data_IF_980273173310
#
_entry.id   IF_980273173310
#
_cell.length_a   1.000
_cell.length_b   1.000
_cell.length_c   1.000
_cell.angle_alpha   90.00
_cell.angle_beta   90.00
_cell.angle_gamma   90.00
#
_symmetry.space_group_name_H-M   'P 1'
#
loop_
_entity.id
_entity.type
_entity.pdbx_description
1 polymer ?
#
# COMPACT_ATOMS: atom_id res chain seq x y z
N UNK A 1 48.00 -51.47 -23.34
CA UNK A 1 47.77 -51.24 -21.50
C UNK A 1 47.07 -49.48 -21.49
N UNK A 2 45.86 -49.82 -20.87
CA UNK A 2 44.79 -49.12 -20.36
C UNK A 2 45.79 -47.75 -19.41
N UNK A 3 44.83 -46.79 -18.92
CA UNK A 3 44.61 -46.28 -18.11
C UNK A 3 43.57 -44.73 -18.24
N UNK A 4 42.08 -45.03 -18.71
CA UNK A 4 41.57 -43.49 -18.14
C UNK A 4 40.69 -43.14 -16.95
N UNK A 5 41.04 -41.99 -17.01
CA UNK A 5 40.81 -41.10 -15.28
C UNK A 5 40.81 -40.13 -15.79
N UNK A 6 39.53 -39.03 -15.50
CA UNK A 6 38.23 -38.98 -15.14
C UNK A 6 38.04 -38.99 -14.09
N UNK A 7 38.88 -37.55 -13.11
CA UNK A 7 38.93 -37.13 -12.42
C UNK A 7 37.37 -36.50 -11.98
N UNK A 8 36.14 -37.13 -11.77
CA UNK A 8 34.54 -36.39 -11.45
C UNK A 8 34.84 -35.40 -10.21
N UNK A 9 34.85 -34.02 -9.90
CA UNK A 9 34.67 -33.66 -9.10
C UNK A 9 33.39 -33.44 -8.75
N UNK A 10 33.01 -34.42 -8.00
CA UNK A 10 31.55 -33.88 -7.20
C UNK A 10 30.79 -33.19 -7.01
N UNK A 11 29.96 -32.27 -7.20
CA UNK A 11 29.05 -31.04 -6.85
C UNK A 11 28.33 -31.73 -5.53
N UNK A 12 29.03 -31.00 -4.14
CA UNK A 12 28.36 -31.09 -3.24
C UNK A 12 26.89 -30.66 -2.95
N UNK A 13 25.98 -31.49 -2.69
CA UNK A 13 24.30 -30.53 -2.90
C UNK A 13 24.38 -30.42 -1.35
N UNK A 14 24.83 -29.10 -0.55
CA UNK A 14 24.51 -28.69 0.72
C UNK A 14 22.75 -28.15 0.43
N UNK A 15 22.21 -29.03 1.11
CA UNK A 15 20.99 -28.69 1.64
C UNK A 15 21.00 -27.53 3.06
N UNK A 16 19.85 -26.29 2.24
CA UNK A 16 19.67 -25.57 3.52
C UNK A 16 19.26 -25.99 4.43
N UNK A 17 19.84 -25.73 5.74
CA UNK A 17 19.44 -26.14 7.22
C UNK A 17 17.76 -25.03 7.05
N UNK A 18 17.08 -25.62 8.00
CA UNK A 18 15.71 -24.86 8.11
C UNK A 18 16.09 -23.71 9.45
N UNK A 19 15.78 -22.07 8.78
CA UNK A 19 15.32 -21.66 9.58
C UNK A 19 13.99 -21.31 10.63
N UNK A 20 14.08 -21.95 11.54
CA UNK A 20 12.93 -21.65 12.28
C UNK A 20 12.05 -20.30 11.97
N UNK A 21 10.61 -19.89 12.14
CA UNK A 21 10.21 -18.61 12.09
C UNK A 21 10.04 -17.83 13.42
N UNK A 22 10.63 -16.25 13.10
CA UNK A 22 9.96 -15.49 13.67
C UNK A 22 8.68 -14.63 13.35
N UNK A 23 7.92 -14.16 14.47
CA UNK A 23 6.73 -13.67 14.01
C UNK A 23 7.00 -11.78 13.29
N UNK A 24 5.72 -11.35 12.61
CA UNK A 24 5.53 -10.52 12.54
C UNK A 24 6.48 -9.40 11.34
N UNK A 25 5.57 -8.64 10.49
CA UNK A 25 5.98 -8.27 9.12
C UNK A 25 5.93 -8.97 8.41
N UNK A 26 5.39 -8.42 6.93
CA UNK A 26 6.04 -9.03 5.41
C UNK A 26 7.46 -8.89 5.11
N UNK A 27 7.72 -9.72 5.39
CA UNK A 27 9.62 -10.27 5.75
C UNK A 27 10.23 -9.01 4.08
N UNK A 28 10.65 -8.54 4.83
CA UNK A 28 12.23 -7.60 3.93
C UNK A 28 12.48 -8.05 2.63
N UNK A 29 12.96 -9.35 3.28
CA UNK A 29 13.58 -10.29 2.30
C UNK A 29 12.47 -10.36 0.98
N UNK A 30 10.99 -11.00 1.34
CA UNK A 30 10.46 -10.98 -0.03
C UNK A 30 10.63 -9.44 -0.96
N UNK A 31 10.51 -8.86 -0.55
CA UNK A 31 11.19 -7.63 -1.19
C UNK A 31 12.21 -7.64 -2.03
N UNK A 32 13.04 -7.47 -1.42
CA UNK A 32 14.48 -7.39 -1.54
C UNK A 32 14.55 -8.57 -2.94
N UNK A 33 13.91 -9.70 -2.79
CA UNK A 33 13.84 -11.24 -3.48
C UNK A 33 13.40 -10.29 -4.96
N UNK A 34 11.91 -9.53 -4.69
CA UNK A 34 10.99 -9.07 -5.68
C UNK A 34 12.00 -8.32 -6.74
N UNK A 35 12.39 -7.28 -5.83
CA UNK A 35 13.23 -6.33 -6.55
C UNK A 35 14.54 -6.33 -7.16
N UNK A 36 15.21 -7.92 -6.63
CA UNK A 36 16.57 -8.91 -7.32
C UNK A 36 15.71 -9.21 -8.60
N UNK A 37 14.94 -9.87 -8.49
CA UNK A 37 14.31 -10.44 -9.82
C UNK A 37 13.75 -9.68 -10.46
N UNK A 38 13.12 -8.45 -10.50
CA UNK A 38 12.63 -7.21 -11.18
C UNK A 38 13.91 -6.61 -12.19
N UNK A 39 14.66 -6.23 -11.55
CA UNK A 39 15.97 -5.24 -11.99
C UNK A 39 16.38 -6.03 -12.81
N UNK A 40 17.35 -5.02 -14.11
CA UNK A 40 17.94 -5.61 -15.10
C UNK A 40 19.01 -5.23 -14.42
N UNK A 41 20.53 -5.85 -15.51
CA UNK A 41 21.60 -5.42 -15.11
C UNK A 41 22.02 -4.41 -14.27
N UNK A 42 22.38 -4.38 -13.00
CA UNK A 42 22.84 -3.01 -12.53
C UNK A 42 24.20 -2.59 -13.24
N UNK A 43 23.86 -0.86 -13.44
CA UNK A 43 24.90 -0.26 -14.09
C UNK A 43 25.65 0.41 -12.76
N UNK A 44 25.33 0.44 -11.77
CA UNK A 44 26.22 1.60 -10.69
C UNK A 44 25.21 0.60 -9.31
N UNK A 45 26.16 0.15 -8.25
CA UNK A 45 26.27 -0.35 -7.39
C UNK A 45 26.43 0.95 -6.41
N UNK A 46 25.75 1.08 -4.92
CA UNK A 46 25.73 2.14 -4.35
C UNK A 46 26.21 1.02 -2.66
N UNK A 47 26.93 2.16 -2.05
CA UNK A 47 27.07 1.68 -0.46
C UNK A 47 26.49 3.01 0.22
N UNK A 48 25.88 2.74 1.68
CA UNK A 48 25.34 3.58 2.73
C UNK A 48 26.87 3.68 3.69
N UNK A 49 27.71 4.80 3.28
CA UNK A 49 28.92 5.01 3.97
C UNK A 49 28.30 6.67 4.69
N UNK A 50 29.24 7.03 6.01
CA UNK A 50 29.20 8.19 6.73
C UNK A 50 28.29 9.07 6.26
N UNK A 51 26.64 8.57 6.24
CA UNK A 51 25.43 9.42 5.95
C UNK A 51 25.02 9.39 4.02
N UNK A 52 25.67 8.83 3.75
CA UNK A 52 25.69 9.22 1.95
C UNK A 52 25.53 8.01 1.23
N UNK A 53 25.17 8.51 0.12
CA UNK A 53 24.95 6.48 -1.08
C UNK A 53 26.72 6.99 -1.57
N UNK A 54 27.41 6.41 -1.63
CA UNK A 54 28.51 6.32 -2.58
C UNK A 54 28.91 5.26 -3.30
N UNK A 55 29.19 5.47 -5.05
CA UNK A 55 29.40 4.40 -5.66
C UNK A 55 30.67 3.30 -5.18
N UNK A 56 29.67 2.21 -5.67
CA UNK A 56 31.15 1.08 -5.00
C UNK A 56 31.80 1.44 -7.05
N UNK A 57 33.20 1.44 -6.30
CA UNK A 57 34.26 1.72 -8.09
C UNK A 57 35.57 0.13 -8.04
N UNK A 58 36.02 0.31 -9.26
CA UNK A 58 36.71 -0.95 -9.52
C UNK A 58 36.74 -2.10 -10.13
N UNK A 59 37.37 -2.73 -9.62
CA UNK A 59 37.19 -4.35 -10.05
C UNK A 59 36.22 -4.89 -9.57
N UNK A 60 35.69 -4.95 -8.49
CA UNK A 60 34.07 -5.47 -7.72
C UNK A 60 33.20 -5.09 -8.82
N UNK A 61 32.79 -4.01 -9.56
CA UNK A 61 31.49 -3.80 -10.64
C UNK A 61 31.40 -4.93 -11.18
N UNK A 62 31.93 -5.19 -12.30
CA UNK A 62 32.12 -6.45 -13.42
C UNK A 62 31.78 -7.47 -12.58
N UNK A 63 32.45 -7.65 -11.61
CA UNK A 63 32.29 -8.89 -10.95
C UNK A 63 30.67 -9.08 -9.99
N UNK A 64 30.18 -8.21 -9.44
CA UNK A 64 29.12 -8.18 -8.89
C UNK A 64 27.91 -7.83 -10.28
N UNK A 65 27.74 -7.34 -11.13
CA UNK A 65 27.02 -7.36 -12.24
C UNK A 65 27.36 -8.65 -12.89
N UNK A 66 28.36 -9.78 -13.37
CA UNK A 66 28.03 -10.56 -13.67
C UNK A 66 27.42 -11.56 -12.65
N UNK A 67 27.58 -11.81 -11.19
CA UNK A 67 27.20 -12.45 -10.50
C UNK A 67 25.42 -12.01 -9.92
N UNK A 68 25.38 -10.73 -10.15
CA UNK A 68 23.31 -10.55 -9.77
C UNK A 68 23.08 -10.42 -11.57
N UNK A 69 23.54 -10.93 -12.48
CA UNK A 69 22.85 -11.44 -14.04
C UNK A 69 23.10 -13.40 -13.85
N UNK A 70 23.66 -13.98 -13.30
CA UNK A 70 23.75 -15.14 -12.79
C UNK A 70 22.78 -15.59 -12.11
N UNK A 71 22.03 -14.48 -11.45
CA UNK A 71 20.92 -14.39 -10.28
C UNK A 71 21.28 -15.11 -9.55
N UNK A 72 22.63 -15.11 -8.89
CA UNK A 72 23.19 -15.71 -7.51
C UNK A 72 22.56 -14.72 -6.47
N UNK A 73 22.10 -14.96 -5.20
CA UNK A 73 21.96 -14.15 -4.44
C UNK A 73 22.80 -13.36 -3.60
N UNK A 74 24.41 -13.76 -3.62
CA UNK A 74 25.20 -13.22 -2.99
C UNK A 74 26.33 -13.37 -3.66
N UNK A 75 27.49 -12.20 -3.50
CA UNK A 75 28.29 -12.41 -3.90
C UNK A 75 30.02 -11.89 -3.78
N UNK A 76 30.91 -12.59 -3.57
CA UNK A 76 32.07 -11.87 -2.46
C UNK A 76 32.76 -10.86 -3.49
N UNK A 77 33.54 -9.92 -3.72
CA UNK A 77 34.11 -8.74 -4.03
C UNK A 77 35.21 -8.50 -3.12
N UNK A 78 36.47 -7.95 -3.77
CA UNK A 78 36.71 -7.10 -3.20
C UNK A 78 36.66 -5.55 -3.40
N UNK A 79 36.59 -4.83 -2.60
CA UNK A 79 36.55 -3.19 -2.46
C UNK A 79 37.78 -2.59 -1.87
N UNK A 80 38.26 -1.50 -2.38
CA UNK A 80 39.36 -1.22 -2.10
C UNK A 80 40.72 -2.05 -0.89
N UNK A 81 41.21 -2.91 -1.34
CA UNK A 81 41.81 -3.71 -0.69
C UNK A 81 40.96 -4.66 0.38
N UNK A 82 40.04 -4.51 0.94
CA UNK A 82 39.06 -5.31 1.74
C UNK A 82 37.86 -6.22 1.25
N UNK A 83 37.84 -7.35 1.48
CA UNK A 83 37.00 -8.47 1.00
C UNK A 83 35.53 -8.33 1.50
N UNK A 84 34.32 -8.47 0.51
CA UNK A 84 32.81 -7.96 1.20
C UNK A 84 32.44 -9.14 0.61
N UNK A 85 31.35 -9.22 1.30
CA UNK A 85 29.77 -10.45 1.15
C UNK A 85 28.76 -9.73 0.62
N UNK A 86 28.51 -9.00 -0.60
CA UNK A 86 26.74 -8.30 -0.78
C UNK A 86 25.95 -9.47 -1.31
N UNK A 87 24.53 -9.22 -0.49
CA UNK A 87 23.36 -9.80 -0.29
C UNK A 87 22.67 -8.94 -0.90
N UNK A 88 22.25 -9.19 -2.33
CA UNK A 88 21.00 -8.62 -3.39
C UNK A 88 19.65 -8.73 -2.72
N UNK A 89 19.52 -9.44 -2.15
CA UNK A 89 18.08 -9.98 -1.24
C UNK A 89 17.83 -9.26 -0.13
N UNK A 90 18.92 -9.16 0.72
CA UNK A 90 18.76 -8.03 1.92
C UNK A 90 18.76 -6.58 1.67
N UNK A 91 19.37 -6.95 0.77
CA UNK A 91 20.31 -5.08 0.04
C UNK A 91 21.25 -4.50 1.56
N UNK A 92 22.55 -5.14 1.56
CA UNK A 92 23.64 -5.55 2.65
C UNK A 92 24.63 -5.49 2.29
N UNK A 93 25.65 -4.52 1.90
CA UNK A 93 27.15 -5.62 2.11
C UNK A 93 27.76 -5.93 3.57
N UNK A 94 28.22 -6.59 3.76
CA UNK A 94 29.18 -7.39 4.24
C UNK A 94 31.02 -7.41 4.66
N UNK A 95 31.22 -6.84 5.55
CA UNK A 95 32.60 -6.41 5.74
C UNK A 95 33.12 -7.87 6.15
N UNK A 96 33.80 -8.69 5.67
CA UNK A 96 34.13 -10.10 5.58
C UNK A 96 35.42 -10.56 6.94
N UNK A 97 35.95 -9.36 7.57
CA UNK A 97 36.39 -9.59 8.67
C UNK A 97 35.62 -9.51 9.55
N UNK A 98 34.81 -8.42 9.55
CA UNK A 98 34.95 -7.55 10.80
C UNK A 98 32.92 -7.83 11.19
N UNK A 99 32.17 -8.26 9.83
CA UNK A 99 30.55 -8.66 9.90
C UNK A 99 29.43 -7.81 9.71
N UNK A 100 30.45 -6.06 9.77
CA UNK A 100 29.90 -5.04 9.42
C UNK A 100 28.98 -5.06 8.76
N UNK A 101 27.17 -4.69 8.65
CA UNK A 101 26.12 -4.80 7.89
C UNK A 101 26.37 -2.98 7.06
N UNK A 102 26.17 -2.60 5.99
CA UNK A 102 25.88 -1.00 5.25
C UNK A 102 25.23 -1.55 4.16
N UNK A 103 24.07 -0.39 4.14
CA UNK A 103 23.34 -0.74 3.26
C UNK A 103 23.59 -0.76 1.51
N UNK A 104 23.02 -1.95 0.65
CA UNK A 104 23.67 -1.83 -0.20
C UNK A 104 22.22 -1.43 -1.47
N UNK A 105 22.73 -0.40 -2.45
CA UNK A 105 21.83 0.33 -3.51
C UNK A 105 21.89 -0.25 -5.07
N UNK A 106 21.69 -0.32 -5.85
CA UNK A 106 21.91 0.09 -7.30
C UNK A 106 20.91 0.19 -7.61
N UNK A 107 21.44 1.13 -9.29
CA UNK A 107 20.93 1.46 -10.61
C UNK A 107 20.98 0.42 -11.59
N UNK A 108 20.03 0.32 -12.12
CA UNK A 108 20.05 -0.83 -13.53
C UNK A 108 20.05 0.46 -14.69
N UNK A 109 20.84 -0.48 -15.84
CA UNK A 109 20.33 0.21 -17.03
C UNK A 109 19.55 0.65 -17.73
N UNK A 110 18.54 0.38 -17.17
CA UNK A 110 16.89 1.01 -17.46
C UNK A 110 17.07 2.62 -16.44
N UNK A 111 17.60 3.06 -15.79
CA UNK A 111 17.56 3.73 -14.59
C UNK A 111 16.52 3.54 -13.29
N UNK A 112 16.45 2.41 -13.50
CA UNK A 112 14.91 1.92 -12.13
C UNK A 112 16.38 1.86 -11.07
N UNK A 113 16.40 2.03 -9.93
CA UNK A 113 16.88 2.82 -8.40
C UNK A 113 16.23 1.68 -7.41
N UNK A 114 17.06 1.37 -6.72
CA UNK A 114 16.66 -0.06 -5.66
C UNK A 114 17.17 0.02 -4.78
N UNK A 115 16.66 0.98 -3.44
CA UNK A 115 17.26 1.28 -2.62
C UNK A 115 17.07 -0.11 -1.04
N UNK A 116 17.35 -0.19 -0.03
CA UNK A 116 17.03 -1.27 0.84
C UNK A 116 15.70 -0.20 1.67
N UNK A 117 15.39 -1.01 2.55
CA UNK A 117 14.32 -0.67 3.34
C UNK A 117 14.23 0.40 4.35
N UNK A 118 14.14 1.40 4.23
CA UNK A 118 13.89 2.09 6.43
C UNK A 118 13.36 1.04 6.80
N UNK A 119 14.28 0.01 7.07
CA UNK A 119 14.53 -0.32 8.22
C UNK A 119 14.73 0.58 9.45
N UNK A 120 14.34 0.20 10.84
CA UNK A 120 14.67 1.39 11.84
C UNK A 120 16.41 1.35 11.70
N UNK A 121 16.86 3.27 11.56
CA UNK A 121 18.07 3.62 11.08
C UNK A 121 18.70 3.21 12.68
N UNK A 122 19.24 2.29 12.74
CA UNK A 122 20.60 1.99 13.72
C UNK A 122 20.82 3.01 14.51
N UNK A 123 20.26 4.65 14.92
CA UNK A 123 20.55 5.58 15.60
C UNK A 123 20.75 4.95 17.22
N UNK A 124 21.47 4.83 17.84
CA UNK A 124 21.75 4.28 19.37
C UNK A 124 21.27 4.41 19.91
N UNK A 125 20.86 3.37 21.29
CA UNK A 125 19.80 4.14 22.73
C UNK A 125 20.90 5.28 23.08
N UNK A 126 20.66 6.29 23.06
CA UNK A 126 20.99 7.45 24.32
C UNK A 126 19.59 7.44 25.07
N UNK A 127 19.63 7.10 26.35
CA UNK A 127 18.45 7.22 27.51
C UNK A 127 19.42 7.91 28.26
N UNK A 128 18.60 9.06 28.76
CA UNK A 128 19.55 10.07 29.72
C UNK A 128 20.19 11.40 28.82
N UNK A 129 20.19 12.61 29.12
CA UNK A 129 20.07 13.08 30.84
C UNK A 129 19.14 14.25 30.24
N UNK A 130 17.84 14.49 31.04
CA UNK A 130 17.41 15.86 31.45
C UNK A 130 18.71 16.81 32.42
N UNK A 131 18.67 18.33 31.96
CA UNK A 131 19.32 19.04 32.71
C UNK A 131 18.57 20.47 32.66
N UNK A 132 18.71 21.44 33.40
CA UNK A 132 17.11 22.23 33.97
C UNK A 132 18.31 23.93 33.26
N UNK A 133 17.27 24.36 33.13
CA UNK A 133 17.39 26.03 33.04
C UNK A 133 18.26 27.03 31.82
N UNK A 134 18.01 28.24 31.42
CA UNK A 134 17.08 28.82 31.27
C UNK A 134 17.29 30.28 30.26
N UNK A 135 16.42 30.58 29.41
CA UNK A 135 16.28 31.34 28.95
C UNK A 135 16.32 32.82 29.45
N UNK A 136 16.64 34.16 29.34
CA UNK A 136 16.75 35.47 30.30
C UNK A 136 15.79 36.09 29.87
N UNK A 137 14.80 36.83 30.48
CA UNK A 137 14.34 38.08 30.64
C UNK A 137 14.79 39.14 29.92
N UNK A 138 14.11 40.05 29.52
CA UNK A 138 13.84 41.46 29.69
C UNK A 138 12.61 42.06 29.50
N UNK A 139 12.79 43.08 29.76
CA UNK A 139 11.14 43.97 30.06
C UNK A 139 10.86 45.05 29.04
N UNK A 140 9.32 44.97 28.51
CA UNK A 140 9.38 46.77 27.99
C UNK A 140 7.69 46.71 28.66
N UNK A 141 7.65 47.32 29.40
CA UNK A 141 6.14 48.05 30.11
C UNK A 141 5.03 48.13 28.95
N UNK A 142 3.93 48.40 29.71
CA UNK A 142 2.90 49.48 30.34
C UNK A 142 1.95 50.32 28.09
N UNK A 143 0.54 50.27 28.70
CA UNK A 143 -0.17 50.70 29.68
C UNK A 143 -1.68 50.64 28.87
N UNK A 144 -2.77 50.91 28.80
CA UNK A 144 -3.47 49.85 29.82
C UNK A 144 -5.05 50.11 29.57
N UNK A 145 -6.04 49.30 30.33
CA UNK A 145 -7.54 49.38 29.93
C UNK A 145 -8.53 48.23 30.91
N UNK A 146 -8.83 48.34 31.74
CA UNK A 146 -9.98 47.79 32.79
C UNK A 146 -11.32 47.17 32.28
N UNK A 147 -11.38 46.12 32.96
CA UNK A 147 -12.80 45.69 33.27
C UNK A 147 -13.97 45.35 32.59
N UNK A 148 -14.48 44.18 32.08
CA UNK A 148 -15.27 43.24 33.26
C UNK A 148 -16.37 42.53 32.94
N UNK A 149 -16.10 41.51 33.91
CA UNK A 149 -16.51 40.47 34.25
C UNK A 149 -18.10 39.72 33.92
N UNK A 150 -18.49 39.50 32.92
CA UNK A 150 -19.63 38.47 32.45
C UNK A 150 -19.58 36.99 32.45
N UNK A 151 -20.27 36.17 33.25
CA UNK A 151 -19.99 34.82 33.05
C UNK A 151 -20.93 33.99 32.55
N UNK A 152 -20.79 33.66 31.47
CA UNK A 152 -21.35 32.82 30.28
C UNK A 152 -20.75 31.62 30.16
N UNK A 153 -20.32 30.59 30.37
CA UNK A 153 -19.51 29.12 30.26
C UNK A 153 -20.35 28.68 28.68
N UNK A 154 -19.71 29.31 27.60
CA UNK A 154 -19.97 28.51 26.39
C UNK A 154 -19.67 27.19 26.54
N UNK A 155 -20.53 25.99 26.88
CA UNK A 155 -20.92 25.22 26.42
C UNK A 155 -19.84 24.10 25.51
N UNK A 156 -19.51 22.94 25.37
CA UNK A 156 -18.82 21.64 24.73
C UNK A 156 -19.56 21.96 23.20
N UNK A 157 -20.37 22.81 22.54
CA UNK A 157 -20.91 22.81 21.20
C UNK A 157 -19.86 23.44 20.46
N UNK A 158 -18.60 24.72 20.97
CA UNK A 158 -17.88 25.68 20.59
C UNK A 158 -16.69 24.63 19.71
N UNK A 159 -16.19 23.43 20.04
CA UNK A 159 -15.73 22.20 20.03
C UNK A 159 -16.09 21.44 18.94
N UNK A 160 -17.74 21.15 18.51
CA UNK A 160 -18.01 20.71 17.32
C UNK A 160 -18.19 21.18 15.86
N UNK A 161 -17.67 21.83 15.60
CA UNK A 161 -17.92 22.54 14.35
C UNK A 161 -16.18 23.42 13.59
N UNK A 162 -15.22 22.67 14.27
CA UNK A 162 -14.08 22.55 13.64
C UNK A 162 -13.40 21.82 12.92
N UNK A 163 -14.07 20.84 12.38
CA UNK A 163 -12.93 19.78 11.24
C UNK A 163 -12.99 20.26 9.75
N UNK A 164 -13.11 21.59 9.47
CA UNK A 164 -12.87 22.65 8.47
C UNK A 164 -12.68 23.91 8.46
N UNK A 165 -11.68 23.96 9.84
CA UNK A 165 -11.74 25.53 10.50
C UNK A 165 -10.52 26.34 9.55
N UNK A 166 -9.95 25.78 8.65
CA UNK A 166 -8.66 26.51 8.11
C UNK A 166 -9.03 26.96 6.49
N UNK A 167 -8.78 27.89 5.80
CA UNK A 167 -8.64 28.37 4.95
C UNK A 167 -8.62 27.69 3.71
N UNK A 168 -8.77 26.42 3.86
CA UNK A 168 -7.90 25.56 2.69
C UNK A 168 -9.52 25.14 2.02
N UNK A 169 -10.41 25.39 2.28
CA UNK A 169 -11.70 25.47 1.69
C UNK A 169 -12.50 25.63 2.13
N UNK A 170 -13.30 26.87 0.65
CA UNK A 170 -14.34 28.14 1.05
C UNK A 170 -15.44 27.39 0.92
N UNK A 171 -16.50 27.84 1.74
CA UNK A 171 -18.17 27.31 1.52
C UNK A 171 -18.31 27.60 0.50
N UNK A 172 -19.35 27.11 -0.38
CA UNK A 172 -20.15 27.74 -1.24
C UNK A 172 -21.65 28.66 -1.27
N UNK A 173 -22.22 29.41 -1.46
CA UNK A 173 -23.82 29.77 -1.32
C UNK A 173 -24.63 28.68 -2.23
N UNK A 174 -25.77 28.37 -1.91
CA UNK A 174 -26.60 27.57 -2.49
C UNK A 174 -26.84 28.88 -4.48
N UNK A 175 -27.07 29.60 -3.92
CA UNK A 175 -27.17 29.93 -5.63
C UNK A 175 -25.98 30.65 -6.45
N UNK A 176 -24.76 29.81 -5.59
CA UNK A 176 -23.46 29.95 -6.56
C UNK A 176 -24.13 28.81 -7.62
N UNK A 177 -23.09 29.17 -8.60
CA UNK A 177 -23.26 28.36 -10.40
C UNK A 177 -22.63 27.19 -10.27
N UNK A 178 -21.38 27.15 -9.29
CA UNK A 178 -20.55 25.88 -9.48
C UNK A 178 -21.00 25.04 -8.22
N UNK A 179 -22.10 25.90 -6.83
CA UNK A 179 -22.75 24.78 -6.12
C UNK A 179 -23.97 24.34 -7.21
N UNK A 180 -24.29 24.62 -7.88
CA UNK A 180 -25.97 24.17 -8.70
C UNK A 180 -25.07 22.83 -9.76
N UNK A 181 -24.06 23.27 -10.16
CA UNK A 181 -23.33 22.38 -11.39
C UNK A 181 -23.06 20.93 -10.04
N UNK A 182 -22.39 21.00 -9.06
CA UNK A 182 -22.24 20.27 -8.37
C UNK A 182 -22.92 19.10 -7.65
N UNK A 183 -23.88 20.16 -7.19
CA UNK A 183 -25.02 19.68 -6.49
C UNK A 183 -25.69 18.44 -7.58
N UNK A 184 -25.97 19.33 -9.09
CA UNK A 184 -27.07 18.31 -10.09
C UNK A 184 -25.99 17.39 -9.76
N UNK A 185 -24.66 17.56 -10.34
CA UNK A 185 -23.90 16.26 -10.76
C UNK A 185 -23.86 14.98 -9.53
N UNK A 186 -23.98 15.57 -8.38
CA UNK A 186 -23.97 14.79 -6.86
C UNK A 186 -25.53 14.16 -7.10
N UNK A 187 -26.05 14.52 -7.26
CA UNK A 187 -27.99 14.23 -6.94
C UNK A 187 -28.34 13.28 -7.97
N UNK A 188 -28.63 13.98 -9.11
CA UNK A 188 -28.96 13.32 -10.78
C UNK A 188 -28.48 12.12 -10.79
N UNK A 189 -26.81 11.67 -10.38
CA UNK A 189 -26.85 10.31 -10.58
C UNK A 189 -27.03 9.14 -9.31
N UNK A 190 -28.18 9.04 -9.31
CA UNK A 190 -28.83 8.54 -8.43
C UNK A 190 -28.93 8.52 -6.41
N UNK A 191 -28.61 9.53 -6.40
CA UNK A 191 -28.16 9.70 -4.93
C UNK A 191 -29.56 10.44 -4.51
N UNK A 192 -30.15 11.45 -5.29
CA UNK A 192 -31.47 11.80 -4.73
C UNK A 192 -32.36 10.90 -4.21
N UNK A 193 -32.74 9.50 -5.31
CA UNK A 193 -33.31 8.68 -5.43
C UNK A 193 -32.96 7.78 -3.73
N UNK A 194 -31.97 8.27 -3.01
CA UNK A 194 -31.13 7.03 -2.22
C UNK A 194 -31.65 8.11 -0.82
N UNK A 195 -32.26 9.22 -1.18
CA UNK A 195 -32.48 10.19 0.26
C UNK A 195 -31.15 10.47 0.56
N UNK A 196 -30.34 11.28 -0.32
CA UNK A 196 -29.35 11.98 0.28
C UNK A 196 -29.38 13.70 -0.02
N UNK A 197 -29.34 14.03 1.03
CA UNK A 197 -29.02 15.46 0.87
C UNK A 197 -27.92 16.20 1.16
N UNK A 198 -27.48 17.05 0.27
CA UNK A 198 -26.49 17.71 0.82
C UNK A 198 -26.76 19.04 1.58
N UNK A 199 -25.85 18.93 2.33
CA UNK A 199 -25.24 19.98 3.53
C UNK A 199 -24.21 21.58 3.46
N UNK A 200 -23.54 21.19 2.74
CA UNK A 200 -22.54 21.54 1.88
C UNK A 200 -21.69 21.27 0.57
N UNK A 201 -21.77 22.25 0.07
CA UNK A 201 -20.45 22.37 -0.92
C UNK A 201 -19.49 23.22 -0.71
N UNK A 202 -18.44 22.94 -0.53
CA UNK A 202 -16.82 23.75 -0.35
C UNK A 202 -15.84 23.66 -1.44
N UNK A 203 -15.30 24.91 -1.78
CA UNK A 203 -14.39 24.79 -3.11
C UNK A 203 -13.06 24.61 -2.77
N UNK A 204 -12.39 24.06 -2.90
CA UNK A 204 -10.63 24.06 -2.45
C UNK A 204 -10.15 24.97 -3.27
N UNK A 205 -9.08 25.89 -2.50
CA UNK A 205 -7.94 26.57 -2.52
C UNK A 205 -7.28 26.07 -3.75
N UNK A 206 -7.23 26.42 -4.97
CA UNK A 206 -5.58 26.17 -5.57
C UNK A 206 -4.46 27.32 -5.02
N UNK A 207 -3.16 26.18 -5.27
CA UNK A 207 -2.02 26.05 -4.76
C UNK A 207 -1.02 25.41 -5.62
N UNK A 208 0.60 25.52 -4.87
CA UNK A 208 0.90 24.69 -5.58
C UNK A 208 1.12 23.42 -6.03
N UNK A 209 -0.47 22.83 -5.61
CA UNK A 209 -0.86 21.84 -5.96
C UNK A 209 -1.36 21.97 -7.34
N UNK A 210 -1.80 22.95 -7.90
CA UNK A 210 -2.77 23.30 -9.19
C UNK A 210 -1.71 23.42 -10.28
N UNK A 211 0.23 24.24 -9.56
CA UNK A 211 0.55 24.39 -11.06
C UNK A 211 1.31 22.71 -11.39
N UNK A 212 1.70 22.02 -10.16
CA UNK A 212 2.38 20.64 -10.36
C UNK A 212 1.03 19.79 -11.43
N UNK A 213 -0.04 20.21 -10.94
CA UNK A 213 -0.92 19.40 -11.94
C UNK A 213 -1.32 19.60 -13.15
N UNK A 214 -0.89 21.35 -13.54
CA UNK A 214 -1.22 21.87 -14.97
C UNK A 214 0.36 21.38 -15.92
N UNK A 215 1.15 21.03 -14.70
CA UNK A 215 2.89 20.99 -15.48
C UNK A 215 2.81 19.30 -15.80
N UNK A 216 2.03 18.51 -15.28
CA UNK A 216 1.69 17.17 -15.16
C UNK A 216 0.53 16.94 -16.60
N UNK A 217 -0.40 17.67 -16.46
CA UNK A 217 -0.96 17.53 -17.86
C UNK A 217 0.19 17.72 -18.97
N UNK A 218 0.83 18.89 -19.30
CA UNK A 218 1.39 19.17 -20.37
C UNK A 218 2.38 17.66 -20.71
N UNK A 219 3.06 17.50 -19.44
CA UNK A 219 4.05 16.30 -19.73
C UNK A 219 3.33 15.13 -20.77
N UNK A 220 2.42 14.15 -19.82
CA UNK A 220 1.01 13.73 -20.58
C UNK A 220 0.84 13.47 -22.09
N UNK A 221 0.01 15.23 -22.11
CA UNK A 221 -0.10 15.73 -23.53
C UNK A 221 1.46 15.68 -24.30
N UNK A 222 2.34 15.72 -24.15
CA UNK A 222 3.49 15.91 -25.03
C UNK A 222 3.79 14.02 -25.38
N UNK A 223 3.48 13.24 -23.93
CA UNK A 223 4.16 11.72 -23.72
C UNK A 223 3.34 10.65 -24.47
N UNK A 224 2.15 11.58 -24.54
CA UNK A 224 0.52 10.56 -25.51
C UNK A 224 -0.20 11.04 -26.31
N UNK A 225 -0.09 12.40 -26.39
CA UNK A 225 -1.12 13.33 -27.11
C UNK A 225 -2.33 13.82 -26.03
N UNK A 226 -2.75 14.88 -27.00
CA UNK A 226 -3.70 16.12 -26.15
C UNK A 226 -4.65 15.25 -25.30
N UNK A 227 -5.49 14.47 -25.91
CA UNK A 227 -6.49 13.64 -24.85
C UNK A 227 -6.00 12.60 -23.83
N UNK A 228 -5.02 12.57 -23.85
CA UNK A 228 -3.98 12.21 -22.44
C UNK A 228 -3.91 13.10 -21.56
N UNK A 229 -3.26 14.11 -21.65
CA UNK A 229 -3.22 15.31 -20.82
C UNK A 229 -4.89 15.60 -20.58
N UNK A 230 -5.69 15.57 -21.05
CA UNK A 230 -6.78 16.03 -20.50
C UNK A 230 -7.78 15.80 -19.42
N UNK A 231 -8.10 16.49 -18.67
CA UNK A 231 -8.18 16.08 -17.04
C UNK A 231 -9.96 15.66 -17.16
N UNK A 232 -10.14 14.04 -16.15
CA UNK A 232 -11.43 13.98 -16.50
C UNK A 232 -12.10 14.24 -14.80
N UNK A 233 -13.01 14.72 -14.92
CA UNK A 233 -13.84 14.64 -13.42
C UNK A 233 -14.06 13.31 -12.89
N UNK A 234 -13.23 13.16 -11.48
CA UNK A 234 -14.20 11.71 -10.85
C UNK A 234 -14.06 11.93 -9.16
N UNK A 235 -15.15 11.39 -8.53
CA UNK A 235 -15.22 11.16 -7.36
C UNK A 235 -14.51 10.28 -6.29
N UNK A 236 -13.81 10.94 -5.70
CA UNK A 236 -13.01 10.29 -4.41
C UNK A 236 -13.58 10.59 -2.75
N UNK A 237 -13.97 8.83 -2.56
CA UNK A 237 -14.57 8.80 -1.04
C UNK A 237 -13.95 8.19 -0.35
N UNK A 238 -13.55 8.61 1.38
CA UNK A 238 -12.85 8.25 2.28
C UNK A 238 -13.59 8.47 3.64
N UNK A 239 -13.23 8.37 4.65
CA UNK A 239 -13.47 9.10 6.03
C UNK A 239 -13.14 10.69 6.04
N UNK A 240 -13.75 11.12 6.92
CA UNK A 240 -13.78 12.53 7.24
C UNK A 240 -12.54 13.27 7.38
N UNK A 241 -11.94 12.62 8.37
CA UNK A 241 -10.32 12.39 8.39
C UNK A 241 -9.36 12.36 7.23
N UNK A 242 -9.21 11.53 6.73
CA UNK A 242 -9.02 11.60 5.47
C UNK A 242 -9.56 12.78 4.11
N UNK A 243 -10.36 12.89 4.32
CA UNK A 243 -11.07 13.83 2.92
C UNK A 243 -10.47 15.19 3.68
N UNK A 244 -10.51 15.40 4.58
CA UNK A 244 -9.65 16.58 5.14
C UNK A 244 -8.26 16.62 5.42
N UNK A 245 -7.29 15.68 5.72
CA UNK A 245 -6.76 15.60 4.59
C UNK A 245 -6.12 15.48 3.34
N UNK A 246 -6.83 15.18 2.56
CA UNK A 246 -6.66 15.77 1.29
C UNK A 246 -7.07 16.80 0.84
N UNK A 247 -7.80 17.86 1.45
CA UNK A 247 -7.80 19.18 1.16
C UNK A 247 -6.25 20.17 2.17
N UNK A 248 -5.93 19.81 2.92
CA UNK A 248 -5.26 20.55 4.02
C UNK A 248 -3.74 20.29 3.02
N UNK A 249 -3.61 18.76 2.97
CA UNK A 249 -1.96 17.84 2.24
C UNK A 249 -1.93 17.53 1.33
N UNK A 250 -3.05 17.17 0.96
CA UNK A 250 -2.75 16.10 -0.10
C UNK A 250 -3.17 14.56 0.50
N UNK A 251 -2.60 13.73 -0.97
CA UNK A 251 -3.40 12.45 -0.57
C UNK A 251 -1.69 12.08 0.03
N UNK A 252 -2.07 11.50 1.44
CA UNK A 252 -0.78 11.26 2.28
C UNK A 252 -1.40 9.40 2.41
N UNK A 253 -2.89 8.85 1.69
CA UNK A 253 -2.60 7.63 1.49
C UNK A 253 -4.03 7.41 0.77
N UNK A 254 -3.87 6.03 0.15
CA UNK A 254 -4.95 6.05 -0.98
C UNK A 254 -6.06 5.21 -0.15
N UNK A 255 -7.31 5.14 -0.38
CA UNK A 255 -8.47 4.11 -0.22
C UNK A 255 -8.58 2.97 -0.56
N UNK A 256 -7.38 2.49 -1.09
CA UNK A 256 -7.47 0.57 -1.86
C UNK A 256 -8.23 0.18 -0.64
N UNK A 257 -7.72 -0.08 0.38
CA UNK A 257 -7.97 -0.85 1.85
C UNK A 257 -9.60 -1.02 2.11
N UNK A 258 -10.33 0.17 2.33
CA UNK A 258 -11.63 0.52 2.06
C UNK A 258 -12.38 -0.79 1.20
N UNK A 259 -11.93 -0.45 -0.54
CA UNK A 259 -12.55 -1.65 -1.31
C UNK A 259 -12.37 -3.28 -1.07
N UNK A 260 -10.78 -3.55 0.26
CA UNK A 260 -10.94 -4.83 -0.17
C UNK A 260 -10.44 -5.63 -1.33
N UNK A 261 -10.92 -7.17 -0.94
CA UNK A 261 -10.95 -7.63 -2.30
C UNK A 261 -11.63 -6.73 -3.88
N UNK A 262 -12.45 -5.99 -3.42
CA UNK A 262 -12.73 -5.21 -4.55
C UNK A 262 -11.65 -3.92 -5.12
N UNK A 263 -11.16 -3.80 -4.42
CA UNK A 263 -9.54 -2.95 -5.39
C UNK A 263 -9.28 -3.18 -6.58
N UNK A 264 -8.72 -2.96 -7.30
CA UNK A 264 -7.92 -3.07 -8.99
C UNK A 264 -6.62 -2.29 -8.56
N UNK A 265 -6.10 -2.53 -7.77
CA UNK A 265 -4.71 -2.59 -7.47
C UNK A 265 -4.33 -1.40 -6.32
N UNK A 266 -3.44 -1.07 -5.68
CA UNK A 266 -3.14 -0.15 -4.68
C UNK A 266 -2.53 1.32 -5.06
N UNK A 267 -3.82 1.66 -5.43
CA UNK A 267 -3.62 3.19 -5.51
C UNK A 267 -4.68 4.02 -5.51
N UNK A 268 -4.84 5.28 -5.58
CA UNK A 268 -6.09 5.93 -5.43
C UNK A 268 -7.39 5.70 -6.18
N UNK A 269 -8.44 5.48 -5.63
CA UNK A 269 -9.81 4.95 -6.32
C UNK A 269 -10.66 5.71 -6.57
N UNK A 270 -11.03 6.66 -7.53
CA UNK A 270 -12.13 7.52 -7.78
C UNK A 270 -13.15 6.69 -8.86
N UNK A 271 -14.57 7.17 -8.46
CA UNK A 271 -15.45 6.77 -9.30
C UNK A 271 -15.47 7.88 -10.79
N UNK A 272 -16.37 7.35 -11.62
CA UNK A 272 -16.39 8.36 -12.89
C UNK A 272 -17.63 9.19 -12.10
N UNK A 273 -18.09 10.25 -13.13
CA UNK A 273 -18.47 11.32 -12.28
C UNK A 273 -19.94 11.30 -12.55
N UNK A 274 -20.54 10.03 -13.41
CA UNK A 274 -21.69 9.68 -13.13
C UNK A 274 -21.97 8.38 -12.20
N UNK A 275 -21.10 8.24 -11.55
CA UNK A 275 -21.39 6.79 -10.26
C UNK A 275 -20.96 7.59 -8.92
N UNK A 276 -21.22 8.85 -8.32
CA UNK A 276 -21.24 9.67 -7.00
C UNK A 276 -20.96 8.10 -6.14
N UNK A 277 -22.55 7.03 -5.98
CA UNK A 277 -22.88 6.32 -5.39
C UNK A 277 -21.45 5.46 -4.99
N UNK A 278 -20.76 4.88 -5.64
CA UNK A 278 -19.87 4.11 -5.82
C UNK A 278 -18.85 4.58 -5.39
N UNK A 279 -18.10 6.00 -4.63
CA UNK A 279 -17.49 6.65 -4.17
C UNK A 279 -18.41 6.93 -2.54
N UNK A 280 -19.29 7.32 -2.38
CA UNK A 280 -20.01 7.74 -1.24
C UNK A 280 -20.32 6.16 -0.15
N UNK A 281 -19.99 5.40 -0.55
CA UNK A 281 -20.17 3.64 -0.29
C UNK A 281 -18.58 3.99 0.21
N UNK A 282 -17.45 4.66 0.26
CA UNK A 282 -16.69 4.74 1.01
C UNK A 282 -16.83 5.57 1.91
N UNK A 283 -17.31 6.59 1.53
CA UNK A 283 -17.30 7.84 2.56
C UNK A 283 -17.53 6.70 4.31
N UNK A 284 -16.84 7.47 5.06
CA UNK A 284 -17.43 7.07 6.22
C UNK A 284 -18.31 8.76 7.04
N UNK A 285 -19.54 8.61 7.43
CA UNK A 285 -19.78 9.46 8.24
C UNK A 285 -19.33 10.09 9.55
N UNK A 286 -19.11 11.26 9.85
CA UNK A 286 -18.54 11.84 11.23
C UNK A 286 -19.66 11.72 12.02
N UNK A 287 -18.70 12.53 13.30
CA UNK A 287 -19.76 12.54 14.36
C UNK A 287 -20.59 12.91 14.65
N UNK A 288 -21.25 13.53 13.38
CA UNK A 288 -22.55 14.75 13.30
C UNK A 288 -23.55 14.18 12.30
N UNK A 289 -23.06 12.93 11.71
CA UNK A 289 -23.57 12.03 10.71
C UNK A 289 -23.54 12.59 9.65
N UNK A 290 -22.96 13.72 8.95
CA UNK A 290 -22.43 14.05 7.57
C UNK A 290 -20.95 13.40 6.75
N UNK A 291 -21.34 12.58 5.43
CA UNK A 291 -20.34 12.09 4.94
C UNK A 291 -19.73 13.49 4.24
N UNK A 292 -18.80 13.05 3.37
CA UNK A 292 -18.04 14.06 2.76
C UNK A 292 -17.24 12.86 1.68
N UNK A 293 -16.99 13.64 0.28
CA UNK A 293 -16.68 13.10 -1.06
C UNK A 293 -16.05 14.22 -1.67
N UNK A 294 -15.07 14.13 -2.30
CA UNK A 294 -14.65 15.32 -3.05
C UNK A 294 -14.52 14.90 -4.61
N UNK A 295 -15.30 16.22 -5.44
CA UNK A 295 -14.68 16.01 -7.13
C UNK A 295 -13.61 16.50 -7.04
N UNK A 296 -12.59 16.04 -8.14
CA UNK A 296 -11.56 15.71 -8.17
C UNK A 296 -10.95 16.04 -9.72
N UNK A 297 -10.31 16.67 -10.40
CA UNK A 297 -9.89 16.56 -11.62
C UNK A 297 -8.46 15.26 -11.81
N UNK A 298 -8.89 14.47 -12.49
CA UNK A 298 -7.87 13.50 -12.50
C UNK A 298 -7.39 13.21 -14.44
N UNK A 299 -5.94 12.86 -13.93
CA UNK A 299 -5.18 12.78 -15.24
C UNK A 299 -5.01 11.80 -15.53
N UNK A 300 -6.00 11.25 -16.29
CA UNK A 300 -6.10 9.35 -16.71
C UNK A 300 -4.68 9.06 -17.82
N UNK A 301 -4.29 10.00 -18.48
CA UNK A 301 -3.01 9.59 -19.20
C UNK A 301 -4.07 8.01 -20.34
N UNK A 302 -2.70 7.22 -20.47
CA UNK A 302 -3.39 5.73 -21.22
C UNK A 302 -3.43 4.96 -19.83
N UNK A 303 -4.69 4.34 -19.86
CA UNK A 303 -5.56 3.57 -18.56
C UNK A 303 -5.02 2.33 -18.99
N UNK A 304 -4.91 0.98 -18.41
CA UNK A 304 -4.66 -0.11 -18.64
C UNK A 304 -5.86 -1.11 -17.68
N UNK A 305 -6.74 -2.09 -18.16
CA UNK A 305 -7.86 -2.80 -17.12
C UNK A 305 -6.73 -3.68 -15.98
N UNK A 306 -7.32 -3.12 -14.82
CA UNK A 306 -6.84 -3.97 -14.03
C UNK A 306 -8.40 -4.90 -13.18
N UNK A 307 -7.84 -6.06 -13.18
CA UNK A 307 -8.58 -7.04 -11.93
C UNK A 307 -8.82 -6.56 -10.48
N UNK A 308 -10.10 -6.84 -10.32
CA UNK A 308 -10.03 -6.40 -9.03
C UNK A 308 -9.48 -7.97 -8.00
N UNK A 309 -8.96 -7.45 -7.00
CA UNK A 309 -8.30 -8.28 -6.20
C UNK A 309 -6.77 -7.94 -6.29
N UNK A 310 -6.57 -7.39 -7.52
CA UNK A 310 -4.83 -7.19 -8.12
C UNK A 310 -4.17 -6.42 -6.84
N UNK A 311 -2.86 -6.85 -6.40
CA UNK A 311 -1.89 -5.91 -5.67
C UNK A 311 -0.73 -5.42 -6.82
N UNK A 312 -1.64 -4.86 -7.80
CA UNK A 312 -0.68 -4.28 -8.36
C UNK A 312 -0.38 -2.45 -8.14
N UNK A 313 0.96 -1.79 -7.74
CA UNK A 313 1.14 -0.17 -7.24
C UNK A 313 1.30 0.21 -8.27
N UNK A 314 1.82 0.10 -9.57
CA UNK A 314 2.37 1.08 -10.56
C UNK A 314 1.77 0.41 -11.83
N UNK A 315 2.03 0.86 -12.91
CA UNK A 315 1.69 0.42 -14.52
C UNK A 315 1.94 -0.96 -14.73
N UNK A 316 1.86 -1.84 -15.97
CA UNK A 316 2.09 -3.25 -15.84
C UNK A 316 3.27 -2.69 -16.47
N UNK A 317 3.31 -1.69 -17.35
CA UNK A 317 4.38 -1.66 -18.67
C UNK A 317 4.33 -0.36 -18.77
N UNK A 318 5.47 0.55 -19.62
CA UNK A 318 5.73 2.25 -19.56
C UNK A 318 4.64 2.65 -20.69
N UNK A 319 3.78 1.45 -21.54
CA UNK A 319 2.62 1.81 -22.69
C UNK A 319 1.43 2.70 -21.38
N UNK A 320 1.35 2.23 -20.09
CA UNK A 320 0.58 2.96 -19.43
C UNK A 320 0.83 3.70 -18.78
N UNK A 321 -0.21 4.61 -17.82
CA UNK A 321 -0.33 5.60 -17.08
C UNK A 321 -0.82 5.64 -15.67
N UNK A 322 -2.58 4.99 -16.32
CA UNK A 322 -3.35 4.49 -14.79
C UNK A 322 -3.85 3.46 -15.26
N UNK A 323 -4.80 3.00 -14.19
CA UNK A 323 -5.91 1.55 -14.10
C UNK A 323 -6.58 1.89 -14.61
N UNK A 324 -7.49 1.13 -15.36
CA UNK A 324 -9.16 0.93 -14.69
C UNK A 324 -9.81 -0.17 -14.34
N UNK A 325 -11.18 -0.48 -14.00
CA UNK A 325 -11.77 -1.90 -13.61
C UNK A 325 -12.01 -2.57 -14.89
N UNK A 326 -12.44 -1.92 -15.89
CA UNK A 326 -12.91 -2.29 -17.32
C UNK A 326 -12.51 -1.21 -18.67
N UNK A 327 -12.19 -1.69 -19.61
CA UNK A 327 -11.95 -0.47 -21.10
C UNK A 327 -13.32 0.48 -20.97
N UNK A 328 -14.31 -0.37 -21.56
CA UNK A 328 -15.46 -0.04 -22.03
C UNK A 328 -16.39 -0.03 -20.29
N UNK A 329 -16.84 1.36 -20.15
CA UNK A 329 -17.99 1.90 -19.07
C UNK A 329 -17.36 1.37 -17.85
N UNK A 330 -15.97 2.13 -17.57
CA UNK A 330 -15.51 2.22 -16.54
C UNK A 330 -15.67 2.37 -14.43
N UNK A 331 -16.03 1.77 -13.89
CA UNK A 331 -16.56 1.93 -12.98
C UNK A 331 -15.33 2.51 -11.54
N UNK A 332 -14.42 2.64 -11.96
CA UNK A 332 -13.29 2.73 -10.93
C UNK A 332 -12.23 3.70 -12.02
N UNK A 333 -11.82 4.34 -11.66
CA UNK A 333 -10.24 4.91 -11.96
C UNK A 333 -9.37 4.76 -10.79
N UNK A 334 -8.27 4.33 -11.18
CA UNK A 334 -7.12 4.22 -10.58
C UNK A 334 -6.02 4.88 -10.88
N UNK A 335 -5.13 5.92 -10.01
CA UNK A 335 -4.14 6.67 -10.11
C UNK A 335 -2.84 5.88 -8.95
N UNK A 336 -1.99 5.45 -9.65
CA UNK A 336 -0.70 5.08 -8.53
C UNK A 336 -0.32 5.99 -7.60
N UNK A 337 0.01 5.49 -6.45
CA UNK A 337 0.41 6.55 -5.41
C UNK A 337 1.66 7.58 -5.43
N UNK A 338 2.59 6.83 -6.52
CA UNK A 338 3.50 7.50 -6.78
C UNK A 338 3.46 9.31 -7.60
N UNK A 339 1.93 8.97 -8.00
CA UNK A 339 2.14 9.78 -8.88
C UNK A 339 0.19 10.92 -8.03
N UNK A 340 -0.26 10.53 -7.20
CA UNK A 340 -1.38 10.99 -6.89
C UNK A 340 -1.53 12.58 -6.30
N UNK A 341 -0.64 12.55 -6.39
CA UNK A 341 -0.77 14.22 -5.37
C UNK A 341 -0.52 15.12 -7.29
N UNK A 342 0.18 14.78 -7.81
CA UNK A 342 0.28 15.31 -9.42
C UNK A 342 -0.62 15.28 -10.15
N UNK A 343 -1.20 14.09 -10.11
CA UNK A 343 -2.58 13.73 -11.44
C UNK A 343 -3.97 13.57 -10.95
N UNK A 344 -4.07 14.39 -9.37
CA UNK A 344 -5.09 14.70 -8.75
C UNK A 344 -5.25 15.67 -8.00
N UNK A 345 -6.19 16.65 -8.80
CA UNK A 345 -6.29 17.62 -8.14
C UNK A 345 -7.65 17.95 -7.62
N UNK A 346 -7.67 17.64 -5.79
CA UNK A 346 -9.33 18.19 -5.12
C UNK A 346 -10.00 19.72 -5.63
N UNK A 347 -11.19 20.17 -6.31
CA UNK A 347 -11.71 21.11 -6.55
C UNK A 347 -13.10 21.55 -5.69
N UNK A 348 -13.63 20.52 -5.68
CA UNK A 348 -14.62 20.56 -4.78
C UNK A 348 -14.76 19.51 -3.66
N UNK A 349 -15.36 19.99 -2.28
CA UNK A 349 -16.06 19.01 -1.17
C UNK A 349 -17.39 18.73 -1.33
N UNK A 350 -18.00 17.66 -1.26
CA UNK A 350 -19.92 17.46 -1.14
C UNK A 350 -19.60 16.75 0.30
N UNK A 351 -20.29 17.76 1.09
CA UNK A 351 -20.78 17.32 2.10
C UNK A 351 -22.72 16.87 2.39
N UNK A 352 -22.74 16.35 3.31
CA UNK A 352 -24.15 15.44 2.72
C UNK A 352 -24.55 14.24 4.06
N UNK A 353 -25.92 14.26 4.29
CA UNK A 353 -26.99 13.01 4.89
C UNK A 353 -27.57 12.06 4.11
N UNK A 354 -27.23 11.19 4.54
CA UNK A 354 -28.11 9.65 3.71
C UNK A 354 -28.20 8.77 4.96
N UNK A 355 -29.73 8.16 5.42
CA UNK A 355 -29.72 7.14 6.16
C UNK A 355 -29.42 6.17 5.51
N UNK A 356 -29.60 5.71 4.72
CA UNK A 356 -29.73 4.43 3.74
C UNK A 356 -28.32 4.09 3.62
N UNK A 357 -27.46 4.99 3.47
CA UNK A 357 -25.74 5.01 3.45
C UNK A 357 -25.24 4.08 4.70
N UNK A 358 -26.03 5.34 6.21
CA UNK A 358 -25.73 5.01 7.38
C UNK A 358 -26.13 3.37 8.11
N UNK A 359 -27.33 3.18 7.44
CA UNK A 359 -27.75 1.93 7.68
C UNK A 359 -27.04 0.47 7.51
N UNK A 360 -26.66 0.66 5.74
CA UNK A 360 -25.62 -0.18 5.26
C UNK A 360 -24.32 -0.09 5.40
N UNK A 361 -23.67 1.05 5.79
CA UNK A 361 -22.12 0.66 7.17
C UNK A 361 -22.49 0.17 8.49
N UNK A 362 -23.43 0.77 9.12
CA UNK A 362 -23.80 -0.45 9.94
C UNK A 362 -24.42 -1.39 10.27
N UNK A 363 -24.74 -2.41 9.23
CA UNK A 363 -25.23 -3.68 9.38
C UNK A 363 -23.69 -4.09 8.76
N UNK A 364 -23.29 -3.49 7.63
CA UNK A 364 -21.63 -4.19 7.61
C UNK A 364 -20.56 -4.16 8.71
N UNK A 365 -20.69 -2.72 9.73
CA UNK A 365 -20.33 -2.77 10.56
C UNK A 365 -20.75 -3.67 11.72
N UNK A 366 -22.36 -3.78 11.96
CA UNK A 366 -22.66 -4.52 12.91
C UNK A 366 -22.34 -6.02 12.61
N UNK A 367 -22.63 -6.91 11.39
CA UNK A 367 -21.86 -7.80 11.12
C UNK A 367 -20.43 -7.91 11.23
N UNK A 368 -19.45 -7.05 11.25
CA UNK A 368 -18.20 -7.20 11.46
C UNK A 368 -17.90 -7.16 13.28
N UNK A 369 -18.60 -6.32 14.18
CA UNK A 369 -18.72 -6.33 15.66
C UNK A 369 -19.78 -7.47 16.61
N UNK A 370 -20.40 -7.98 15.55
CA UNK A 370 -20.57 -9.31 15.91
C UNK A 370 -19.55 -10.87 15.49
N UNK A 371 -18.67 -10.44 14.76
CA UNK A 371 -17.10 -11.02 14.72
C UNK A 371 -16.50 -10.53 15.60
N UNK A 372 -16.66 -10.84 16.80
CA UNK A 372 -15.60 -10.62 17.47
C UNK A 372 -14.36 -11.35 16.88
N UNK A 373 -13.09 -10.65 16.61
CA UNK A 373 -12.16 -11.25 15.64
C UNK A 373 -11.82 -12.30 16.31
N UNK A 374 -11.96 -13.40 15.88
CA UNK A 374 -11.65 -14.96 16.33
C UNK A 374 -9.95 -15.19 15.96
N UNK A 375 -9.29 -14.86 16.66
CA UNK A 375 -7.38 -15.46 15.82
C UNK A 375 -7.65 -16.21 14.31
N UNK A 376 -7.29 -15.43 13.76
CA UNK A 376 -7.00 -15.96 12.44
C UNK A 376 -7.32 -17.45 12.05
N UNK A 377 -8.68 -17.74 11.38
CA UNK A 377 -8.72 -18.77 11.06
C UNK A 377 -7.43 -19.82 10.30
N UNK A 378 -7.10 -20.80 11.50
CA UNK A 378 -6.21 -21.52 11.46
C UNK A 378 -6.43 -22.65 10.62
N UNK A 379 -5.81 -22.26 9.35
CA UNK A 379 -5.73 -22.99 7.93
C UNK A 379 -5.63 -24.48 8.50
N UNK A 380 -7.06 -25.44 8.64
CA UNK A 380 -7.02 -26.96 9.18
C UNK A 380 -6.22 -28.09 8.45
N UNK A 381 -5.99 -27.46 7.36
CA UNK A 381 -5.80 -28.48 6.34
C UNK A 381 -4.11 -28.54 6.82
N UNK A 382 -3.12 -27.76 7.12
CA UNK A 382 -1.58 -27.98 7.55
C UNK A 382 -2.07 -28.73 9.02
N UNK A 383 -2.64 -28.26 10.06
CA UNK A 383 -2.77 -29.22 10.84
C UNK A 383 -3.69 -30.42 10.87
N UNK A 384 -4.15 -30.82 9.94
CA UNK A 384 -4.92 -32.63 9.82
C UNK A 384 -3.71 -32.66 8.92
N UNK A 385 -3.05 -32.52 8.11
CA UNK A 385 -1.71 -33.16 7.47
C UNK A 385 -0.73 -33.30 8.23
N UNK A 386 -0.31 -32.56 9.01
CA UNK A 386 0.71 -33.17 10.00
C UNK A 386 0.17 -34.01 10.71
N UNK A 387 -0.85 -34.15 11.12
CA UNK A 387 -1.34 -35.75 12.07
C UNK A 387 -1.74 -36.55 11.19
N UNK A 388 -1.97 -36.49 9.66
CA UNK A 388 -1.51 -37.73 9.00
C UNK A 388 -0.22 -38.52 8.99
N UNK A 389 0.52 -37.56 8.84
CA UNK A 389 2.20 -37.77 8.54
C UNK A 389 2.48 -38.11 9.33
N UNK A 390 2.03 -37.83 10.93
CA UNK A 390 3.05 -38.78 12.02
C UNK A 390 1.56 -40.05 12.16
N UNK A 391 0.71 -40.52 11.34
CA UNK A 391 0.15 -42.05 11.11
C UNK A 391 0.42 -42.69 10.60
N UNK A 392 0.59 -41.93 8.75
CA UNK A 392 1.22 -42.50 7.83
C UNK A 392 1.92 -41.99 7.21
N UNK A 393 3.67 -42.18 7.13
CA UNK A 393 4.95 -41.02 6.94
C UNK A 393 5.00 -41.69 5.22
N UNK A 394 4.82 -42.79 5.11
CA UNK A 394 5.41 -43.23 3.58
C UNK A 394 4.06 -43.08 3.09
N UNK A 395 3.33 -41.86 2.86
CA UNK A 395 2.71 -41.39 2.02
C UNK A 395 2.21 -39.81 2.01
N UNK A 396 3.60 -39.36 2.53
CA UNK A 396 3.23 -38.14 2.76
C UNK A 396 3.80 -37.01 1.76
N UNK A 397 4.43 -37.46 0.85
CA UNK A 397 4.71 -36.77 -0.26
C UNK A 397 3.48 -35.98 -1.59
N UNK A 398 3.27 -37.53 -2.10
CA UNK A 398 1.91 -37.09 -3.02
C UNK A 398 0.62 -36.33 -2.03
N UNK A 399 0.58 -36.85 -0.58
CA UNK A 399 -0.60 -36.20 0.27
C UNK A 399 -0.21 -34.34 -0.17
N UNK A 400 1.35 -34.04 0.14
CA UNK A 400 1.85 -32.46 0.16
C UNK A 400 1.63 -32.37 -1.16
N UNK A 401 2.24 -32.73 -2.17
CA UNK A 401 1.70 -32.43 -3.75
C UNK A 401 0.35 -31.77 -4.24
N UNK A 402 -0.54 -32.85 -3.38
CA UNK A 402 -2.05 -32.80 -3.88
C UNK A 402 -2.19 -31.49 -2.98
N UNK A 403 -2.06 -30.80 -2.25
CA UNK A 403 -2.45 -29.90 -0.74
C UNK A 403 -1.71 -28.74 -1.34
N UNK A 404 -0.59 -28.77 -2.25
CA UNK A 404 0.44 -27.32 -3.13
C UNK A 404 -0.62 -26.73 -3.75
N UNK A 405 -0.85 -28.00 -4.76
CA UNK A 405 -1.89 -27.98 -5.92
C UNK A 405 -3.11 -27.24 -5.79
N UNK A 406 -3.83 -27.65 -4.43
CA UNK A 406 -4.93 -26.91 -3.71
C UNK A 406 -4.47 -25.60 -3.24
N UNK A 407 -3.51 -25.36 -2.96
CA UNK A 407 -2.93 -24.28 -2.58
C UNK A 407 -2.57 -23.10 -3.74
N UNK A 408 -2.47 -23.68 -4.43
CA UNK A 408 -2.38 -22.94 -5.72
C UNK A 408 -3.51 -22.69 -6.85
N UNK A 409 -4.63 -23.07 -6.39
CA UNK A 409 -5.61 -22.83 -6.69
C UNK A 409 -6.05 -23.68 -7.85
N UNK A 410 -4.82 -24.55 -8.54
CA UNK A 410 -5.18 -25.80 -9.73
C UNK A 410 -6.13 -27.12 -8.95
N UNK A 411 -6.64 -27.55 -7.59
CA UNK A 411 -7.12 -28.29 -7.32
C UNK A 411 -8.32 -27.30 -6.78
N UNK A 412 -9.79 -27.65 -6.96
CA UNK A 412 -10.62 -27.49 -6.22
C UNK A 412 -11.06 -27.95 -5.20
N UNK A 413 -11.74 -27.53 -4.12
CA UNK A 413 -11.88 -27.71 -2.43
C UNK A 413 -12.71 -29.21 -2.40
N UNK A 414 -13.76 -29.71 -3.38
CA UNK A 414 -14.14 -31.13 -3.21
C UNK A 414 -13.17 -32.00 -3.87
N UNK A 415 -12.49 -31.30 -4.87
CA UNK A 415 -12.17 -32.53 -5.12
C UNK A 415 -10.79 -33.04 -4.42
N UNK A 416 -9.83 -32.35 -3.72
CA UNK A 416 -8.88 -32.25 -2.90
C UNK A 416 -9.64 -32.88 -1.61
N UNK A 417 -10.60 -32.82 -1.22
CA UNK A 417 -11.83 -33.80 0.27
C UNK A 417 -12.06 -34.79 -0.67
N UNK A 418 -12.54 -35.31 -1.66
CA UNK A 418 -12.21 -36.87 -2.21
C UNK A 418 -11.03 -37.31 -2.13
N UNK A 419 -10.02 -36.71 -2.71
CA UNK A 419 -8.70 -36.88 -2.88
C UNK A 419 -7.91 -37.44 -1.32
N UNK A 420 -8.40 -36.98 -0.61
CA UNK A 420 -8.12 -37.13 0.80
C UNK A 420 -8.50 -38.20 1.44
N UNK A 421 -10.20 -38.55 1.03
CA UNK A 421 -10.72 -39.70 1.92
C UNK A 421 -10.38 -40.83 0.70
N UNK A 422 -9.95 -40.88 -0.10
CA UNK A 422 -9.88 -42.22 -1.15
C UNK A 422 -8.20 -42.51 -0.61
N UNK A 423 -7.60 -41.45 -0.29
CA UNK A 423 -6.12 -41.85 -0.02
C UNK A 423 -5.36 -42.13 0.82
N UNK A 424 -6.00 -41.77 2.35
CA UNK A 424 -5.96 -41.36 3.51
C UNK A 424 -6.84 -42.55 4.29
N UNK A 425 -8.36 -42.68 3.69
CA UNK A 425 -9.20 -43.30 4.48
C UNK A 425 -9.59 -42.66 5.25
N UNK A 426 -11.55 -42.81 5.39
CA UNK A 426 -12.41 -42.10 5.43
C UNK A 426 -12.33 -42.69 7.70
N UNK A 427 -11.40 -43.56 7.46
CA UNK A 427 -11.31 -44.06 9.22
C UNK A 427 -10.54 -43.29 10.08
N UNK A 428 -9.28 -42.66 9.01
CA UNK A 428 -7.77 -42.20 9.90
C UNK A 428 -8.51 -40.51 10.08
N UNK A 429 -9.00 -39.82 8.79
CA UNK A 429 -9.48 -38.64 8.88
C UNK A 429 -10.96 -38.39 10.04
N UNK A 430 -11.48 -39.63 10.37
CA UNK A 430 -12.84 -39.54 11.33
C UNK A 430 -11.70 -39.50 13.05
N UNK A 431 -10.81 -40.50 12.86
CA UNK A 431 -9.48 -40.02 13.88
C UNK A 431 -9.13 -38.52 14.23
N UNK A 432 -8.42 -38.51 13.13
CA UNK A 432 -7.50 -37.39 13.34
C UNK A 432 -8.92 -35.95 13.15
N UNK A 433 -9.82 -35.97 13.11
CA UNK A 433 -10.61 -35.05 13.16
C UNK A 433 -11.49 -34.95 14.53
N UNK A 434 -11.60 -35.78 14.90
CA UNK A 434 -11.99 -36.00 16.34
C UNK A 434 -10.30 -35.80 17.65
N UNK A 435 -9.46 -36.04 17.34
CA UNK A 435 -7.93 -35.14 17.91
C UNK A 435 -7.99 -33.96 17.66
N UNK A 436 -8.65 -33.33 17.04
CA UNK A 436 -8.68 -31.96 16.30
C UNK A 436 -9.37 -31.15 17.07
N UNK A 437 -10.31 -31.68 17.19
CA UNK A 437 -11.79 -31.07 18.35
C UNK A 437 -11.53 -31.09 19.46
N UNK A 438 -10.78 -31.87 20.00
CA UNK A 438 -10.67 -31.77 21.40
C UNK A 438 -11.10 -32.63 22.30
N UNK A 439 -11.42 -34.16 22.15
CA UNK A 439 -12.36 -35.37 22.73
C UNK A 439 -11.90 -36.59 22.51
#
# INVERSE_FOLDING_TARGET
>A
MDFSSSGDVKAAIMRPAAAAAAAGGTSTLLRGWREFRRSGAPARFLCFEDGQWVDVTGEAVPWLRRAFQERRAMAVASCGGKAYLFDFLRMVRIDGATGEETGLAWIDHRGGCFFPAPADCGGGRNKRKRDDAPAPEDEAESSSGVDERSGESPGVDAKKRKAWAGNAAARLEENDKYYQVVSKLFLNYGMAQRGAAITAVRKVAHGARTAAFQEQAQLLANARGAAAGTAKFAWYGASADDVAAVVDQGFVRNNATRLGARKHGDGVHLSPPQCPYTSAMLAKADRTGEAHIVLCRVLMGRPEAVPAGSSQSCPSSHSYDSAVDKPENPQWYVVWNKDMNTRILPEYVVSFKCSKLQQMQESSEATSKLKKRSPVVRDMFPTLLAEIEQIVPDKSNLLQESYNSFKMGQLKKDQFIRFLRSYVGDKVLTTVAKKLRGC
#
